data_IF_831461595359
#
_entry.id   IF_831461595359
#
_cell.length_a   1.000
_cell.length_b   1.000
_cell.length_c   1.000
_cell.angle_alpha   90.00
_cell.angle_beta   90.00
_cell.angle_gamma   90.00
#
_symmetry.space_group_name_H-M   'P 1'
#
loop_
_entity.id
_entity.type
_entity.pdbx_description
1 polymer ?
#
# COMPACT_ATOMS: atom_id res chain seq x y z
N UNK A 1 -16.30 19.05 7.34
CA UNK A 1 -15.49 18.59 8.29
C UNK A 1 -14.75 17.62 7.50
N UNK A 2 -13.32 17.67 8.12
CA UNK A 2 -12.40 16.43 7.32
C UNK A 2 -12.14 15.72 8.94
N UNK A 3 -12.91 14.08 8.95
CA UNK A 3 -13.22 13.69 10.51
C UNK A 3 -11.61 13.34 10.71
N UNK A 4 -11.35 13.54 11.62
CA UNK A 4 -9.79 13.19 12.26
C UNK A 4 -9.77 11.58 12.47
N UNK A 5 -8.86 11.09 11.62
CA UNK A 5 -9.01 9.72 11.66
C UNK A 5 -7.49 9.40 12.77
N UNK A 6 -8.50 9.33 13.89
CA UNK A 6 -8.17 8.55 15.37
C UNK A 6 -7.22 7.82 15.27
N UNK A 7 -7.75 6.81 14.14
CA UNK A 7 -6.60 5.67 13.82
C UNK A 7 -6.24 4.91 12.43
N UNK A 8 -5.05 5.51 11.99
CA UNK A 8 -5.03 5.72 10.61
C UNK A 8 -4.74 3.94 9.66
N UNK A 9 -3.80 3.40 10.69
CA UNK A 9 -3.59 2.18 10.54
C UNK A 9 -4.97 1.19 10.59
N UNK A 10 -5.78 1.25 11.07
CA UNK A 10 -7.23 0.71 10.78
C UNK A 10 -8.25 0.96 9.56
N UNK A 11 -7.90 2.69 9.49
CA UNK A 11 -8.52 3.12 8.25
C UNK A 11 -8.27 2.75 7.55
N UNK A 12 -6.69 2.17 7.09
CA UNK A 12 -5.66 1.49 5.61
C UNK A 12 -6.34 0.32 5.62
N UNK A 13 -6.47 -0.29 6.92
CA UNK A 13 -6.86 -1.87 6.75
C UNK A 13 -8.22 -2.08 6.26
N UNK A 14 -9.22 -1.08 6.65
CA UNK A 14 -10.58 -1.04 5.94
C UNK A 14 -10.62 -0.72 4.52
N UNK A 15 -9.56 0.33 4.13
CA UNK A 15 -9.75 0.73 3.12
C UNK A 15 -9.27 -0.50 2.18
N UNK A 16 -7.88 -1.20 2.43
CA UNK A 16 -7.49 -2.59 1.13
C UNK A 16 -8.53 -3.64 1.52
N UNK A 17 -9.47 -3.67 2.76
CA UNK A 17 -10.69 -4.75 3.27
C UNK A 17 -11.85 -4.51 1.93
N UNK A 18 -12.15 -3.44 1.96
CA UNK A 18 -13.05 -2.91 0.58
C UNK A 18 -12.50 -3.43 -0.43
N UNK A 19 -11.18 -2.58 -0.95
CA UNK A 19 -10.67 -3.06 -2.29
C UNK A 19 -10.87 -4.12 -2.70
N UNK A 20 -10.53 -5.66 -1.37
CA UNK A 20 -10.91 -7.22 -1.97
C UNK A 20 -11.95 -7.54 -2.19
N UNK A 21 -12.76 -6.82 -1.36
CA UNK A 21 -14.22 -7.08 -1.79
C UNK A 21 -14.85 -6.38 -2.97
N UNK A 22 -14.42 -5.46 -3.53
CA UNK A 22 -14.75 -4.96 -4.78
C UNK A 22 -14.13 -5.64 -5.95
N UNK A 23 -12.75 -6.13 -5.65
CA UNK A 23 -12.13 -6.89 -6.92
C UNK A 23 -12.74 -8.15 -6.99
N UNK A 24 -13.19 -9.05 -5.76
CA UNK A 24 -13.32 -10.23 -5.51
C UNK A 24 -11.77 -10.82 -5.28
N UNK A 25 -10.79 -10.07 -5.08
CA UNK A 25 -9.57 -10.71 -4.65
C UNK A 25 -9.46 -10.97 -3.24
N UNK A 26 -8.02 -11.94 -2.99
CA UNK A 26 -7.78 -12.12 -1.61
C UNK A 26 -7.45 -10.82 -0.84
N UNK A 27 -8.11 -10.62 0.09
CA UNK A 27 -7.51 -9.39 1.22
C UNK A 27 -5.82 -9.77 1.59
N UNK A 28 -5.04 -10.80 1.59
CA UNK A 28 -3.51 -11.07 1.67
C UNK A 28 -2.80 -10.91 0.13
N UNK A 29 -3.69 -10.96 -1.08
CA UNK A 29 -2.91 -10.53 -2.38
C UNK A 29 -2.82 -9.20 -2.58
N UNK A 30 -3.79 -8.46 -2.48
CA UNK A 30 -4.31 -7.31 -2.04
C UNK A 30 -3.54 -6.01 -0.81
N UNK A 31 -3.22 -6.56 -0.48
CA UNK A 31 -2.34 -6.24 1.40
C UNK A 31 -0.43 -6.39 0.73
N UNK A 32 -0.35 -7.67 0.06
CA UNK A 32 0.75 -7.86 -0.57
C UNK A 32 1.13 -6.51 -1.57
N UNK A 33 0.44 -6.48 -2.59
CA UNK A 33 0.88 -5.42 -3.59
C UNK A 33 0.51 -3.93 -3.23
N UNK A 34 -0.06 -3.89 -2.37
CA UNK A 34 0.16 -2.29 -1.42
C UNK A 34 1.12 -2.25 -0.73
N UNK A 35 1.72 -3.29 -0.26
CA UNK A 35 3.18 -3.51 0.79
C UNK A 35 4.46 -3.03 -0.57
N UNK A 36 4.27 -3.69 -1.20
CA UNK A 36 5.26 -3.85 -2.79
C UNK A 36 5.33 -2.32 -3.03
N UNK A 37 4.26 -1.81 -3.81
CA UNK A 37 3.83 -0.52 -4.56
C UNK A 37 4.46 0.31 -3.40
N UNK A 38 3.98 0.45 -2.07
CA UNK A 38 4.49 1.81 -1.18
C UNK A 38 5.93 1.56 -0.58
N UNK A 39 6.06 0.12 -0.66
CA UNK A 39 8.41 0.18 -0.87
C UNK A 39 8.48 0.77 -1.50
N UNK A 40 8.27 0.09 -3.22
CA UNK A 40 8.77 1.28 -4.46
C UNK A 40 8.68 2.47 -4.33
N UNK A 41 8.07 3.01 -4.43
CA UNK A 41 7.58 4.30 -4.22
C UNK A 41 8.12 5.10 -2.92
N UNK A 42 8.65 4.58 -2.07
CA UNK A 42 9.35 5.11 -0.81
C UNK A 42 11.16 4.82 -1.29
N UNK A 43 11.24 4.16 -1.78
CA UNK A 43 12.61 3.48 -2.34
C UNK A 43 12.63 4.27 -3.57
N UNK A 44 12.21 4.99 -4.42
CA UNK A 44 12.70 5.76 -5.72
C UNK A 44 12.35 6.99 -5.21
N UNK A 45 12.12 7.66 -3.98
CA UNK A 45 11.92 8.57 -3.57
C UNK A 45 13.55 8.98 -2.68
N UNK A 46 14.10 7.68 -2.14
CA UNK A 46 14.90 7.93 -1.43
C UNK A 46 16.48 8.23 -2.32
N UNK A 47 17.63 8.57 -1.77
CA UNK A 47 19.33 8.50 -2.23
C UNK A 47 19.47 7.66 -3.18
N UNK A 48 18.63 6.60 -2.54
CA UNK A 48 19.60 4.83 -3.37
C UNK A 48 18.68 4.80 -4.59
N UNK A 49 18.03 5.40 -4.83
CA UNK A 49 17.06 4.86 -6.05
C UNK A 49 17.41 4.80 -7.47
N UNK A 50 18.55 5.44 -7.53
CA UNK A 50 19.36 5.40 -8.67
C UNK A 50 20.98 4.50 -8.60
N UNK A 51 20.84 3.41 -7.33
CA UNK A 51 21.79 2.21 -7.49
C UNK A 51 21.42 1.04 -7.21
N UNK A 52 19.78 1.13 -8.10
CA UNK A 52 18.83 -0.42 -8.43
C UNK A 52 18.45 -0.10 -9.39
N UNK A 53 18.06 -1.49 -9.63
CA UNK A 53 17.22 -1.69 -10.83
C UNK A 53 16.31 -2.02 -10.48
N UNK A 54 14.90 -2.50 -10.77
CA UNK A 54 13.63 -2.74 -10.95
C UNK A 54 13.70 -3.98 -11.46
N UNK A 55 13.47 -5.51 -11.10
CA UNK A 55 13.61 -6.70 -12.11
C UNK A 55 12.61 -7.54 -11.86
N UNK A 56 12.23 -8.21 -12.61
CA UNK A 56 10.96 -9.17 -11.85
C UNK A 56 10.42 -9.28 -14.04
#
# INVERSE_FOLDING_TARGET
>A
MKKDIKNIRASIRAKLQNKAKETNSPFAEVLQYFGIERFLYRFSCSEYANKFILKG
#
